data_IF_810504149816
#
_entry.id   IF_810504149816
#
_cell.length_a   1.000
_cell.length_b   1.000
_cell.length_c   1.000
_cell.angle_alpha   90.00
_cell.angle_beta   90.00
_cell.angle_gamma   90.00
#
_symmetry.space_group_name_H-M   'P 1'
#
loop_
_entity.id
_entity.type
_entity.pdbx_description
1 polymer ?
#
# COMPACT_ATOMS: atom_id res chain seq x y z
N UNK A 1 -23.85 80.53 -30.22
CA UNK A 1 -24.32 78.68 -29.98
C UNK A 1 -23.63 77.52 -30.21
N UNK A 2 -22.76 77.57 -31.42
CA UNK A 2 -22.37 76.26 -31.70
C UNK A 2 -21.43 75.82 -30.60
N UNK A 3 -20.67 76.44 -29.87
CA UNK A 3 -19.78 75.81 -28.85
C UNK A 3 -20.01 75.38 -27.64
N UNK A 4 -21.47 75.43 -27.57
CA UNK A 4 -22.25 75.05 -26.03
C UNK A 4 -22.59 73.83 -26.49
N UNK A 5 -22.77 73.09 -27.89
CA UNK A 5 -23.39 71.44 -28.25
C UNK A 5 -22.29 71.07 -28.61
N UNK A 6 -21.01 71.16 -28.88
CA UNK A 6 -20.22 70.76 -29.42
C UNK A 6 -19.20 69.91 -27.81
N UNK A 7 -19.64 70.75 -26.83
CA UNK A 7 -19.23 70.14 -25.49
C UNK A 7 -19.70 69.35 -24.36
N UNK A 8 -21.31 69.31 -25.26
CA UNK A 8 -22.39 68.65 -24.70
C UNK A 8 -22.24 67.56 -25.23
N UNK A 9 -22.12 67.12 -26.25
CA UNK A 9 -21.61 65.95 -27.64
C UNK A 9 -20.45 65.74 -27.02
N UNK A 10 -19.56 66.22 -27.00
CA UNK A 10 -18.22 65.43 -25.92
C UNK A 10 -18.43 64.71 -25.06
N UNK A 11 -19.07 65.22 -23.92
CA UNK A 11 -19.34 64.49 -22.51
C UNK A 11 -20.15 63.59 -22.40
N UNK A 12 -21.38 62.92 -23.58
CA UNK A 12 -21.88 62.05 -23.52
C UNK A 12 -21.39 60.50 -24.00
N UNK A 13 -20.25 60.65 -24.79
CA UNK A 13 -19.36 59.66 -25.60
C UNK A 13 -18.43 59.21 -24.26
N UNK A 14 -18.00 59.97 -23.10
CA UNK A 14 -17.46 59.81 -21.69
C UNK A 14 -18.37 58.33 -21.04
N UNK A 15 -19.76 58.54 -21.41
CA UNK A 15 -20.26 57.61 -20.33
C UNK A 15 -20.69 56.32 -20.49
N UNK A 16 -19.82 55.44 -21.82
CA UNK A 16 -20.10 53.89 -22.54
C UNK A 16 -18.77 53.04 -22.09
N UNK A 17 -18.30 53.45 -21.39
CA UNK A 17 -16.85 52.86 -21.15
C UNK A 17 -16.62 52.43 -19.27
N UNK A 18 -17.53 51.53 -19.12
CA UNK A 18 -17.73 50.91 -18.10
C UNK A 18 -18.12 49.77 -17.94
N UNK A 19 -17.80 48.50 -18.35
CA UNK A 19 -18.78 47.48 -18.51
C UNK A 19 -18.30 46.11 -19.14
N UNK A 20 -16.58 45.91 -18.00
CA UNK A 20 -15.86 44.78 -18.50
C UNK A 20 -16.71 43.75 -17.58
N UNK A 21 -17.74 42.69 -18.25
CA UNK A 21 -18.40 41.77 -17.90
C UNK A 21 -16.89 40.82 -17.82
N UNK A 22 -17.05 40.24 -16.52
CA UNK A 22 -15.79 39.36 -16.01
C UNK A 22 -16.48 38.50 -17.54
N UNK A 23 -15.05 38.39 -17.96
CA UNK A 23 -14.62 37.13 -19.02
C UNK A 23 -15.23 35.85 -18.69
N UNK A 24 -14.84 35.55 -17.54
CA UNK A 24 -14.77 34.16 -16.79
C UNK A 24 -15.44 34.33 -15.55
N UNK A 25 -16.14 32.73 -15.49
CA UNK A 25 -16.90 32.54 -14.03
C UNK A 25 -16.79 32.63 -13.02
N UNK A 26 -15.43 31.69 -13.03
CA UNK A 26 -14.72 31.54 -11.63
C UNK A 26 -12.94 31.51 -11.75
N UNK A 27 -12.25 31.52 -11.03
CA UNK A 27 -11.06 31.79 -10.74
C UNK A 27 -10.80 30.73 -9.69
N UNK A 28 -9.10 30.39 -9.37
CA UNK A 28 -9.34 29.28 -8.57
C UNK A 28 -7.40 28.98 -8.52
N UNK A 29 -6.97 28.06 -8.16
CA UNK A 29 -5.72 27.39 -7.79
C UNK A 29 -5.25 25.88 -8.66
N UNK A 30 -4.29 25.90 -9.40
CA UNK A 30 -4.12 24.00 -9.74
C UNK A 30 -3.46 23.41 -8.46
N UNK A 31 -3.78 21.99 -8.18
CA UNK A 31 -3.55 21.51 -7.05
C UNK A 31 -3.34 19.94 -7.86
N UNK A 32 -2.30 19.21 -7.16
CA UNK A 32 -2.23 17.95 -7.78
C UNK A 32 -2.79 16.64 -6.06
N UNK A 33 -2.75 15.31 -6.51
CA UNK A 33 -2.81 14.10 -5.51
C UNK A 33 -1.32 14.48 -5.27
N UNK A 34 -0.79 14.91 -4.17
CA UNK A 34 0.09 14.66 -3.23
C UNK A 34 0.08 13.80 -2.40
N UNK A 35 1.27 12.98 -2.25
CA UNK A 35 1.37 11.96 -1.32
C UNK A 35 3.09 11.95 -0.28
N UNK A 36 2.81 12.00 0.88
CA UNK A 36 4.20 12.11 1.87
C UNK A 36 4.59 11.11 2.28
N UNK A 37 5.90 10.64 1.41
CA UNK A 37 6.25 9.36 1.62
C UNK A 37 7.10 9.11 2.57
N UNK A 38 6.59 8.33 3.88
CA UNK A 38 7.08 8.11 4.96
C UNK A 38 8.12 6.90 5.45
N UNK A 39 8.86 6.74 6.30
CA UNK A 39 9.71 5.94 6.42
C UNK A 39 8.92 4.63 7.06
N UNK A 40 8.74 3.44 6.68
CA UNK A 40 7.97 2.37 7.61
C UNK A 40 9.13 1.63 8.43
N UNK A 41 10.07 1.58 8.16
CA UNK A 41 11.67 1.30 8.97
C UNK A 41 12.22 2.28 9.75
N UNK A 42 12.84 1.32 10.87
CA UNK A 42 14.02 2.33 11.44
C UNK A 42 15.50 2.07 11.50
N UNK A 43 16.26 2.90 11.35
CA UNK A 43 17.52 2.83 10.74
C UNK A 43 17.98 3.29 9.78
N UNK A 44 19.60 3.70 9.62
CA UNK A 44 20.56 4.32 8.74
C UNK A 44 19.56 4.44 7.42
N UNK A 45 19.72 5.49 6.77
CA UNK A 45 19.31 5.83 5.65
C UNK A 45 20.53 5.43 4.54
N UNK A 46 20.03 4.64 3.97
CA UNK A 46 22.07 3.84 3.27
C UNK A 46 22.09 4.90 1.99
N UNK A 47 20.95 5.12 0.70
CA UNK A 47 20.52 5.50 -0.34
C UNK A 47 19.17 6.12 -0.17
N UNK A 48 18.91 7.85 -0.88
CA UNK A 48 17.72 7.94 -1.30
C UNK A 48 18.01 8.83 -2.57
N UNK A 49 17.24 7.97 -3.38
CA UNK A 49 17.66 8.79 -5.06
C UNK A 49 16.28 9.45 -5.65
N UNK A 50 15.92 10.22 -4.58
CA UNK A 50 14.25 10.77 -4.73
C UNK A 50 15.05 12.25 -4.69
N UNK A 51 15.51 13.33 -5.85
CA UNK A 51 15.93 14.31 -5.92
C UNK A 51 14.40 15.24 -6.32
N UNK A 52 14.14 16.24 -6.24
CA UNK A 52 13.52 17.29 -6.29
C UNK A 52 13.22 17.40 -8.53
N UNK A 53 12.03 17.39 -8.62
CA UNK A 53 12.03 17.03 -10.02
C UNK A 53 12.01 15.75 -11.05
N UNK A 54 12.69 15.19 -10.30
CA UNK A 54 12.59 13.65 -10.70
C UNK A 54 10.84 13.57 -11.03
N UNK A 55 11.20 12.24 -11.93
CA UNK A 55 9.82 11.95 -12.57
C UNK A 55 10.36 10.16 -12.71
N UNK A 56 9.11 9.58 -11.57
CA UNK A 56 9.13 7.67 -11.34
C UNK A 56 7.99 7.26 -11.47
N UNK A 57 7.95 6.31 -11.94
CA UNK A 57 7.09 5.34 -11.79
C UNK A 57 6.49 4.34 -10.85
N UNK A 58 5.07 4.12 -10.43
CA UNK A 58 4.97 3.38 -9.23
C UNK A 58 5.71 2.51 -9.45
N UNK A 59 6.20 2.09 -7.69
CA UNK A 59 6.85 0.70 -7.41
C UNK A 59 8.44 0.52 -7.53
N UNK A 60 9.17 1.80 -8.28
CA UNK A 60 10.15 2.32 -8.38
C UNK A 60 11.36 2.24 -7.30
N UNK A 61 11.96 1.56 -6.99
CA UNK A 61 12.59 1.53 -5.48
C UNK A 61 13.78 2.51 -5.81
N UNK A 62 13.60 4.01 -4.85
CA UNK A 62 14.44 5.06 -4.85
C UNK A 62 15.45 5.74 -3.74
N UNK A 63 15.18 4.49 -2.38
CA UNK A 63 15.85 4.28 -1.16
C UNK A 63 15.92 3.05 -0.34
N UNK A 64 16.93 2.62 0.44
CA UNK A 64 16.86 2.27 1.17
C UNK A 64 17.37 2.03 2.54
N UNK A 65 17.07 1.70 3.65
CA UNK A 65 17.40 1.83 5.09
C UNK A 65 18.23 0.86 5.26
N UNK A 66 19.18 0.76 6.24
CA UNK A 66 20.01 -0.31 6.61
C UNK A 66 19.75 -1.87 6.99
N UNK A 67 19.79 -2.49 6.29
CA UNK A 67 19.20 -3.94 6.49
C UNK A 67 19.52 -4.98 6.83
N UNK A 68 20.89 -4.81 7.66
CA UNK A 68 22.10 -5.43 8.15
C UNK A 68 21.49 -6.68 9.35
N UNK A 69 21.19 -5.98 9.88
CA UNK A 69 20.36 -6.16 11.19
C UNK A 69 19.42 -7.57 11.55
N UNK A 70 18.78 -6.84 10.22
CA UNK A 70 17.01 -8.06 10.10
C UNK A 70 17.69 -9.25 9.07
N UNK A 71 18.56 -8.78 7.96
CA UNK A 71 19.19 -9.93 7.42
C UNK A 71 19.51 -11.14 8.31
N UNK A 72 20.76 -10.65 9.01
CA UNK A 72 21.15 -11.47 10.07
C UNK A 72 20.16 -12.36 11.29
N UNK A 73 19.16 -11.38 11.53
CA UNK A 73 18.17 -12.22 12.18
C UNK A 73 17.13 -13.37 11.59
N UNK A 74 17.17 -13.18 10.23
CA UNK A 74 16.35 -13.79 9.22
C UNK A 74 17.13 -15.18 9.43
N UNK A 75 18.58 -15.03 8.73
CA UNK A 75 19.19 -16.05 8.92
C UNK A 75 19.35 -17.04 10.13
N UNK A 76 19.74 -15.87 11.34
CA UNK A 76 19.20 -17.00 12.61
C UNK A 76 17.81 -17.80 13.04
N UNK A 77 16.72 -17.33 12.26
CA UNK A 77 15.58 -17.98 12.33
C UNK A 77 15.81 -19.02 11.33
N UNK A 78 16.27 -18.88 10.25
CA UNK A 78 16.48 -20.10 9.36
C UNK A 78 17.04 -21.20 9.59
N UNK A 79 18.24 -21.06 10.48
CA UNK A 79 18.93 -21.92 11.06
C UNK A 79 18.19 -22.46 12.23
N UNK A 80 17.69 -21.80 12.96
CA UNK A 80 17.00 -22.49 14.21
C UNK A 80 15.79 -23.44 13.60
N UNK A 81 14.90 -23.03 12.56
CA UNK A 81 13.63 -23.49 11.83
C UNK A 81 14.12 -25.00 11.41
N UNK A 82 15.43 -24.94 10.75
CA UNK A 82 16.53 -26.48 10.30
C UNK A 82 17.07 -27.12 11.71
N UNK A 83 16.96 -26.35 12.55
CA UNK A 83 17.98 -27.18 13.51
C UNK A 83 16.37 -27.92 14.24
N UNK A 84 14.86 -27.77 14.28
CA UNK A 84 14.06 -28.01 14.50
C UNK A 84 13.69 -29.02 14.07
N UNK A 85 13.56 -28.87 12.33
CA UNK A 85 13.53 -29.94 11.39
C UNK A 85 14.81 -31.34 11.62
N UNK A 86 15.41 -31.13 11.89
CA UNK A 86 16.67 -32.37 11.91
C UNK A 86 16.46 -32.98 13.15
N UNK A 87 15.71 -32.48 13.89
CA UNK A 87 15.27 -33.37 15.25
C UNK A 87 14.00 -34.09 15.12
N UNK A 88 13.66 -34.42 13.62
CA UNK A 88 12.56 -34.95 13.30
C UNK A 88 12.43 -36.84 12.95
N UNK A 89 12.01 -37.74 14.16
CA UNK A 89 12.67 -38.99 13.99
C UNK A 89 12.49 -39.60 13.27
N UNK A 90 13.42 -40.49 12.18
CA UNK A 90 12.84 -41.49 11.10
C UNK A 90 11.98 -42.69 12.24
N UNK A 91 10.91 -42.71 11.50
CA UNK A 91 10.01 -43.33 12.06
C UNK A 91 10.21 -45.13 11.70
N UNK A 92 10.43 -45.40 10.27
CA UNK A 92 10.61 -46.10 9.77
C UNK A 92 12.16 -46.92 10.68
N UNK A 93 12.97 -46.15 10.87
CA UNK A 93 14.35 -46.83 11.67
C UNK A 93 13.83 -47.07 12.70
N UNK A 94 13.09 -46.12 13.84
CA UNK A 94 12.71 -46.26 15.13
C UNK A 94 11.81 -47.83 15.43
N UNK A 95 10.92 -48.22 14.36
CA UNK A 95 10.26 -49.61 14.44
C UNK A 95 10.70 -50.72 13.87
N UNK A 96 11.53 -50.45 13.20
CA UNK A 96 11.88 -51.50 12.29
C UNK A 96 12.37 -52.73 13.39
N UNK A 97 12.94 -52.92 14.69
CA UNK A 97 12.97 -53.61 15.73
C UNK A 97 11.63 -54.68 15.79
N UNK A 98 10.80 -53.48 15.90
CA UNK A 98 9.63 -54.34 16.94
C UNK A 98 8.60 -54.24 15.39
N UNK A 99 8.59 -54.49 14.74
CA UNK A 99 8.52 -54.95 12.95
C UNK A 99 9.14 -56.32 12.61
N UNK A 100 10.35 -56.32 12.86
CA UNK A 100 11.10 -57.83 12.53
C UNK A 100 10.83 -58.84 14.26
N UNK A 101 10.49 -58.10 15.06
CA UNK A 101 10.18 -59.34 16.15
C UNK A 101 8.54 -59.84 16.11
N UNK A 102 7.43 -58.98 15.42
CA UNK A 102 6.25 -59.24 14.97
C UNK A 102 6.40 -60.20 13.51
N UNK A 103 7.26 -59.99 12.68
CA UNK A 103 7.46 -61.07 11.60
C UNK A 103 8.06 -62.39 12.32
N UNK A 104 8.38 -62.48 12.90
CA UNK A 104 9.46 -63.70 13.39
C UNK A 104 8.35 -64.60 14.79
N UNK A 105 7.83 -63.55 15.33
CA UNK A 105 6.63 -63.76 16.28
C UNK A 105 5.49 -64.75 15.16
N UNK A 106 5.21 -63.99 14.54
CA UNK A 106 3.96 -64.43 13.26
C UNK A 106 4.43 -65.71 12.59
N UNK A 107 5.69 -66.05 12.03
CA UNK A 107 6.31 -67.14 11.81
C UNK A 107 5.75 -68.28 12.93
N UNK A 108 6.38 -67.92 14.02
CA UNK A 108 6.47 -69.07 15.09
C UNK A 108 5.12 -69.43 15.25
N UNK A 109 3.79 -68.75 15.55
CA UNK A 109 2.72 -68.73 15.75
C UNK A 109 2.15 -70.07 14.38
N UNK A 110 2.38 -69.51 13.26
CA UNK A 110 1.72 -70.13 12.10
C UNK A 110 2.28 -71.46 12.23
N UNK A 111 3.70 -72.19 12.25
CA UNK A 111 4.23 -73.07 12.76
C UNK A 111 3.48 -73.81 13.91
N UNK A 112 3.41 -73.27 14.80
CA UNK A 112 2.66 -73.97 15.89
C UNK A 112 1.03 -74.27 15.44
N UNK A 113 0.37 -73.61 14.75
CA UNK A 113 -0.67 -73.85 13.92
C UNK A 113 -0.87 -74.62 13.26
N UNK A 114 0.13 -75.08 12.51
CA UNK A 114 0.34 -76.38 11.30
C UNK A 114 0.87 -77.75 12.20
N UNK A 115 1.56 -77.60 13.51
CA UNK A 115 1.91 -78.84 13.68
C UNK A 115 0.25 -78.95 14.87
N UNK A 116 -0.29 -78.26 15.70
CA UNK A 116 -1.45 -78.23 16.23
C UNK A 116 -2.74 -79.41 15.17
N UNK A 117 -2.55 -78.60 14.05
CA UNK A 117 -3.29 -79.52 12.87
C UNK A 117 -2.90 -80.82 12.39
N UNK A 118 -1.58 -81.14 12.96
CA UNK A 118 -1.07 -82.66 12.75
C UNK A 118 -1.04 -82.94 14.27
N UNK A 119 -2.22 -82.71 14.79
CA UNK A 119 -1.85 -82.87 15.87
C UNK A 119 -0.35 -83.11 16.93
N UNK A 120 0.62 -82.56 16.64
CA UNK A 120 1.68 -82.42 17.13
C UNK A 120 2.81 -81.64 17.86
N UNK A 121 1.01 -80.31 18.27
CA UNK A 121 1.38 -79.33 19.44
C UNK A 121 0.21 -79.29 20.63
N UNK A 122 0.65 -78.45 21.74
CA UNK A 122 -0.40 -77.86 22.31
C UNK A 122 -0.98 -77.16 22.03
N UNK A 123 -2.72 -76.55 22.31
CA UNK A 123 -3.64 -75.60 21.95
C UNK A 123 -2.55 -74.31 22.55
N UNK A 124 -1.97 -75.13 24.11
CA UNK A 124 -1.59 -73.65 24.96
C UNK A 124 -0.49 -72.77 24.43
N UNK A 125 0.32 -73.64 23.50
CA UNK A 125 1.30 -72.64 23.00
C UNK A 125 0.89 -71.63 21.80
N UNK A 126 0.21 -72.21 20.94
CA UNK A 126 -1.08 -71.25 20.28
C UNK A 126 -1.26 -69.82 20.93
N UNK A 127 -1.90 -70.13 21.82
CA UNK A 127 -2.27 -68.78 22.78
C UNK A 127 -1.39 -68.36 23.58
N UNK A 128 -0.10 -68.80 23.78
CA UNK A 128 0.74 -67.87 23.95
C UNK A 128 1.54 -67.33 22.88
N UNK A 129 1.57 -67.84 21.59
CA UNK A 129 2.25 -66.79 20.44
C UNK A 129 0.83 -65.84 20.11
N UNK A 130 -0.41 -65.97 20.12
CA UNK A 130 -1.20 -64.58 20.13
C UNK A 130 -1.57 -63.90 21.13
N UNK A 131 -1.06 -64.46 22.51
CA UNK A 131 -0.70 -63.60 23.48
C UNK A 131 0.34 -62.51 23.18
N UNK A 132 1.44 -63.32 22.74
CA UNK A 132 2.83 -61.96 22.69
C UNK A 132 2.82 -61.62 21.35
N UNK A 133 1.86 -61.70 20.22
CA UNK A 133 1.83 -61.09 18.90
C UNK A 133 0.70 -59.78 19.45
N UNK A 134 0.05 -60.12 20.04
CA UNK A 134 -1.47 -59.22 20.69
C UNK A 134 -0.33 -57.70 21.58
N UNK A 135 0.68 -58.54 22.48
CA UNK A 135 1.64 -57.54 22.98
C UNK A 135 2.52 -56.38 22.54
N UNK A 136 3.47 -57.25 21.31
CA UNK A 136 4.32 -56.83 20.19
C UNK A 136 3.46 -55.83 19.88
N UNK A 137 2.00 -55.93 18.91
CA UNK A 137 1.53 -55.02 18.02
C UNK A 137 0.48 -53.96 18.90
N UNK A 138 0.47 -54.24 20.65
CA UNK A 138 0.44 -53.18 20.97
C UNK A 138 1.56 -51.60 21.32
N UNK A 139 2.52 -52.52 21.42
CA UNK A 139 3.56 -52.10 21.95
C UNK A 139 4.51 -51.05 20.23
N UNK A 140 4.17 -51.57 19.09
CA UNK A 140 4.06 -51.02 17.82
C UNK A 140 3.50 -49.87 18.09
N UNK A 141 2.18 -50.34 18.44
CA UNK A 141 0.92 -49.21 17.95
C UNK A 141 1.18 -47.85 19.14
N UNK A 142 1.93 -48.13 19.89
CA UNK A 142 2.30 -47.20 21.53
C UNK A 142 3.43 -46.33 20.85
N UNK A 143 4.43 -46.97 20.19
CA UNK A 143 5.55 -46.14 19.49
C UNK A 143 5.25 -45.39 18.29
N UNK A 144 4.24 -46.09 17.39
CA UNK A 144 3.80 -44.98 16.05
C UNK A 144 3.04 -43.74 17.22
N UNK A 145 2.05 -43.78 17.77
CA UNK A 145 1.34 -42.97 18.79
C UNK A 145 2.34 -41.63 19.07
N UNK A 146 3.41 -42.17 19.72
CA UNK A 146 4.44 -41.59 20.65
C UNK A 146 5.27 -40.80 19.38
N UNK A 147 5.90 -41.11 18.32
CA UNK A 147 6.10 -41.00 17.45
C UNK A 147 5.88 -39.96 16.36
N UNK A 148 4.40 -40.38 16.11
CA UNK A 148 3.54 -39.35 15.56
C UNK A 148 3.26 -38.04 16.29
N UNK A 149 3.22 -37.98 17.48
CA UNK A 149 2.95 -36.91 18.15
C UNK A 149 3.90 -35.80 18.26
N UNK A 150 5.19 -36.69 18.25
CA UNK A 150 6.15 -36.27 18.80
C UNK A 150 6.71 -35.17 17.14
N UNK A 151 6.39 -35.71 16.32
CA UNK A 151 6.44 -35.41 14.55
C UNK A 151 5.32 -34.13 14.35
N UNK A 152 4.80 -34.19 14.98
CA UNK A 152 3.75 -33.48 15.11
C UNK A 152 4.06 -31.86 15.80
N UNK A 153 4.25 -32.56 17.31
CA UNK A 153 4.60 -31.05 17.96
C UNK A 153 6.22 -30.33 17.55
N UNK A 154 7.11 -31.11 16.89
CA UNK A 154 8.38 -30.72 15.95
C UNK A 154 7.91 -29.80 14.76
N UNK A 155 6.41 -30.05 13.54
CA UNK A 155 6.10 -29.44 13.06
C UNK A 155 5.23 -28.18 13.27
N UNK A 156 4.85 -28.54 14.54
CA UNK A 156 3.81 -26.66 14.77
C UNK A 156 5.06 -26.35 15.64
N UNK A 157 6.23 -26.59 15.91
CA UNK A 157 7.34 -26.04 16.21
C UNK A 157 8.08 -24.99 15.20
N UNK A 158 8.19 -26.17 13.97
CA UNK A 158 8.79 -24.94 12.87
C UNK A 158 8.00 -24.41 12.60
N UNK A 159 6.82 -24.58 11.94
CA UNK A 159 5.54 -23.44 11.53
C UNK A 159 5.67 -22.08 12.40
N UNK A 160 5.91 -22.08 13.51
CA UNK A 160 5.94 -20.77 14.69
C UNK A 160 7.32 -20.05 14.70
N UNK A 161 8.55 -20.89 14.11
CA UNK A 161 9.51 -19.81 13.48
C UNK A 161 9.82 -19.99 12.15
N UNK A 162 9.03 -19.92 11.10
CA UNK A 162 8.81 -19.77 9.87
C UNK A 162 7.91 -18.60 9.88
N UNK A 163 6.66 -18.44 10.71
CA UNK A 163 5.90 -16.73 10.92
C UNK A 163 6.88 -16.36 11.48
N UNK A 164 7.79 -16.12 12.54
CA UNK A 164 9.05 -15.70 12.69
C UNK A 164 9.86 -15.06 11.77
N UNK A 165 10.42 -15.88 10.56
CA UNK A 165 10.97 -15.23 9.51
C UNK A 165 10.19 -14.73 8.78
N UNK A 166 9.25 -14.90 8.46
CA UNK A 166 7.70 -14.20 7.44
C UNK A 166 8.20 -12.11 7.64
N UNK A 167 7.73 -12.55 9.12
CA UNK A 167 8.01 -10.94 9.79
C UNK A 167 9.03 -10.50 9.86
N UNK A 168 10.53 -10.64 9.68
CA UNK A 168 11.24 -10.42 9.30
C UNK A 168 11.43 -10.25 8.16
N UNK A 169 10.92 -10.94 6.70
CA UNK A 169 11.20 -10.54 5.55
C UNK A 169 10.31 -9.37 5.12
N UNK A 170 8.69 -8.92 5.99
CA UNK A 170 8.32 -7.66 6.28
C UNK A 170 8.82 -6.77 6.41
N UNK A 171 9.52 -7.10 7.44
CA UNK A 171 10.41 -5.66 7.72
C UNK A 171 11.73 -5.32 6.75
N UNK A 172 11.97 -6.36 6.31
CA UNK A 172 12.86 -6.35 5.16
C UNK A 172 12.30 -5.73 4.18
N UNK A 173 11.00 -5.48 3.36
CA UNK A 173 10.36 -5.12 2.45
C UNK A 173 10.24 -3.68 2.91
N UNK A 174 10.21 -3.23 4.04
CA UNK A 174 9.55 -1.84 5.04
C UNK A 174 10.72 -0.97 4.90
N UNK A 175 11.99 -1.50 4.43
CA UNK A 175 13.85 -1.27 4.17
C UNK A 175 13.88 -0.39 2.51
N UNK A 176 12.68 -1.34 1.99
CA UNK A 176 13.19 -0.74 0.36
C UNK A 176 11.92 0.30 0.18
N UNK A 177 12.50 1.54 -0.44
CA UNK A 177 11.60 2.62 0.35
C UNK A 177 11.09 2.91 -1.45
N UNK A 178 10.00 2.74 -1.83
CA UNK A 178 9.49 2.83 -3.12
C UNK A 178 8.31 4.05 -3.36
N UNK A 179 8.61 4.19 -4.72
CA UNK A 179 7.52 5.28 -5.05
C UNK A 179 5.47 4.74 -4.99
N UNK A 180 5.04 5.37 -4.32
CA UNK A 180 3.67 4.62 -4.28
C UNK A 180 2.14 5.00 -5.50
N UNK A 181 3.26 6.10 -6.00
CA UNK A 181 2.47 6.47 -7.55
C UNK A 181 3.42 6.92 -8.53
N UNK A 182 2.86 6.83 -10.01
CA UNK A 182 3.57 7.64 -11.01
C UNK A 182 3.36 8.99 -10.48
N UNK A 183 4.79 9.89 -10.75
CA UNK A 183 4.63 11.08 -10.49
C UNK A 183 6.15 12.12 -10.48
N UNK A 184 6.20 13.11 -9.90
CA UNK A 184 6.99 13.76 -9.77
C UNK A 184 7.74 14.41 -8.65
N UNK A 185 8.59 13.98 -7.90
CA UNK A 185 9.28 14.54 -6.68
C UNK A 185 9.04 15.98 -6.69
N UNK A 186 8.18 16.71 -5.54
CA UNK A 186 8.32 17.94 -5.34
C UNK A 186 8.80 18.24 -4.35
N UNK A 187 9.37 17.55 -3.07
CA UNK A 187 10.47 18.01 -2.20
C UNK A 187 11.04 16.91 -1.36
N UNK A 188 12.02 16.96 -1.27
CA UNK A 188 13.10 15.78 -0.54
C UNK A 188 13.04 16.23 0.98
N UNK A 189 12.73 15.07 2.04
CA UNK A 189 12.87 16.16 3.62
C UNK A 189 13.88 15.58 4.19
N UNK A 190 14.66 13.60 3.76
CA UNK A 190 15.78 13.07 4.17
C UNK A 190 17.08 13.20 3.55
N UNK A 191 17.78 13.20 4.13
CA UNK A 191 19.45 12.82 3.01
C UNK A 191 19.79 11.47 3.44
N UNK A 192 20.89 11.18 2.31
CA UNK A 192 21.68 9.41 2.71
C UNK A 192 22.63 9.92 4.53
N UNK A 193 23.00 8.88 5.09
CA UNK A 193 23.19 8.81 6.42
C UNK A 193 22.69 9.37 7.31
N UNK A 194 20.79 9.71 7.44
CA UNK A 194 20.63 10.29 8.44
C UNK A 194 19.85 9.23 9.25
N UNK A 195 19.27 9.33 10.20
CA UNK A 195 18.54 8.30 11.20
C UNK A 195 16.96 8.27 10.62
N UNK A 196 16.37 7.04 9.71
CA UNK A 196 14.98 7.16 9.42
C UNK A 196 14.39 6.67 10.38
N UNK A 197 13.60 7.12 11.50
CA UNK A 197 12.52 6.43 12.14
C UNK A 197 11.23 6.08 11.62
N UNK A 198 10.19 5.64 12.12
CA UNK A 198 8.89 5.05 11.32
C UNK A 198 8.07 5.92 11.69
N UNK A 199 7.33 6.38 10.13
CA UNK A 199 6.60 7.59 10.43
C UNK A 199 7.58 9.10 10.25
N UNK A 200 8.96 9.11 9.85
CA UNK A 200 9.78 10.00 9.27
C UNK A 200 9.08 10.33 8.21
N UNK A 201 8.95 11.08 7.52
CA UNK A 201 9.39 11.58 6.22
C UNK A 201 10.24 11.89 5.51
N UNK A 202 9.90 11.18 4.36
CA UNK A 202 11.11 11.08 3.35
C UNK A 202 11.28 12.08 2.06
N UNK A 203 10.37 11.51 1.74
CA UNK A 203 9.71 12.47 -0.06
C UNK A 203 8.56 13.00 0.28
N UNK A 204 8.35 13.73 -0.91
CA UNK A 204 7.03 14.31 -1.42
C UNK A 204 6.46 14.31 -2.73
N UNK A 205 5.71 13.25 -3.25
CA UNK A 205 5.16 13.08 -4.37
C UNK A 205 4.04 13.38 -5.07
N UNK A 206 4.15 13.92 -6.18
CA UNK A 206 2.58 14.75 -6.69
C UNK A 206 2.47 14.03 -8.34
N UNK A 207 0.81 13.17 -8.62
CA UNK A 207 1.08 12.98 -9.73
C UNK A 207 0.28 14.56 -10.91
N UNK A 208 1.62 14.76 -11.72
CA UNK A 208 1.50 16.17 -12.30
C UNK A 208 1.15 15.77 -13.89
N UNK A 209 0.68 14.82 -13.73
CA UNK A 209 0.13 14.66 -15.26
C UNK A 209 -1.34 14.74 -15.21
N UNK A 210 -2.49 14.53 -14.21
CA UNK A 210 -3.63 14.40 -13.54
C UNK A 210 -3.95 15.40 -12.42
N UNK A 211 -3.64 16.92 -13.21
CA UNK A 211 -3.99 17.68 -11.78
C UNK A 211 -5.55 18.49 -11.75
N UNK A 212 -5.92 19.06 -11.41
CA UNK A 212 -7.09 19.51 -10.89
C UNK A 212 -7.21 20.96 -10.39
N UNK A 213 -7.86 22.26 -11.46
CA UNK A 213 -8.29 23.36 -10.98
C UNK A 213 -9.34 23.34 -9.57
N UNK A 214 -8.93 24.05 -8.64
CA UNK A 214 -9.81 24.48 -7.49
C UNK A 214 -10.26 25.86 -7.96
N UNK A 215 -11.81 25.83 -8.43
CA UNK A 215 -12.26 27.15 -8.21
C UNK A 215 -13.23 27.16 -7.24
N UNK A 216 -13.65 28.74 -7.31
CA UNK A 216 -14.82 28.76 -6.22
C UNK A 216 -16.04 29.36 -7.08
N UNK A 217 -17.11 29.42 -6.82
CA UNK A 217 -18.19 29.32 -7.75
C UNK A 217 -19.43 29.93 -6.40
N UNK A 218 -19.72 30.91 -6.96
CA UNK A 218 -20.99 31.70 -6.32
C UNK A 218 -22.60 30.69 -6.64
N UNK A 219 -23.20 30.83 -5.10
CA UNK A 219 -24.59 30.14 -4.82
C UNK A 219 -25.05 30.25 -6.75
N UNK A 220 -25.18 30.97 -7.50
CA UNK A 220 -26.04 31.55 -8.56
C UNK A 220 -25.16 30.67 -9.53
N UNK A 221 -24.11 30.68 -9.37
CA UNK A 221 -23.17 29.58 -10.64
C UNK A 221 -23.35 28.48 -10.55
N UNK A 222 -23.79 28.17 -9.15
CA UNK A 222 -23.58 26.51 -8.93
C UNK A 222 -25.21 25.72 -9.64
N UNK A 223 -26.25 26.65 -10.18
CA UNK A 223 -27.71 26.07 -10.60
C UNK A 223 -27.05 25.66 -11.94
N UNK A 224 -26.15 26.43 -12.91
CA UNK A 224 -25.71 26.24 -13.92
C UNK A 224 -24.66 24.82 -13.95
N UNK A 225 -24.38 24.40 -12.86
CA UNK A 225 -22.86 23.89 -13.13
C UNK A 225 -23.22 22.09 -12.26
N UNK A 226 -22.81 21.07 -13.55
CA UNK A 226 -23.01 19.66 -12.91
C UNK A 226 -21.69 18.88 -13.04
N UNK A 227 -21.96 18.21 -11.83
CA UNK A 227 -21.05 17.06 -12.14
C UNK A 227 -20.83 15.84 -13.96
N UNK A 228 -19.42 15.90 -14.00
CA UNK A 228 -18.75 15.58 -15.30
C UNK A 228 -19.61 16.68 -16.56
N UNK A 229 -19.68 17.64 -16.35
CA UNK A 229 -19.58 18.48 -17.41
C UNK A 229 -18.32 19.12 -17.71
N UNK A 230 -18.14 18.97 -19.45
CA UNK A 230 -16.54 19.31 -20.07
C UNK A 230 -16.91 21.01 -19.41
N UNK A 231 -16.04 21.98 -19.27
CA UNK A 231 -15.21 23.29 -19.31
C UNK A 231 -14.42 23.40 -19.86
N UNK A 232 -14.09 24.70 -20.19
CA UNK A 232 -12.63 25.49 -20.65
C UNK A 232 -12.05 26.18 -19.57
N UNK A 233 -10.95 25.62 -19.30
CA UNK A 233 -9.66 26.02 -18.04
C UNK A 233 -9.08 26.77 -19.29
N UNK A 234 -8.90 28.02 -18.57
CA UNK A 234 -7.72 28.66 -18.42
C UNK A 234 -6.47 28.74 -17.52
N UNK A 235 -5.27 28.75 -17.64
CA UNK A 235 -3.73 28.56 -16.64
C UNK A 235 -3.20 29.90 -17.30
N UNK A 236 -3.29 30.62 -15.82
CA UNK A 236 -2.28 32.05 -16.13
C UNK A 236 -0.80 32.14 -15.84
N UNK A 237 -0.15 32.52 -17.01
CA UNK A 237 1.09 32.18 -17.16
C UNK A 237 1.92 33.68 -16.87
N UNK A 238 1.06 34.62 -16.13
CA UNK A 238 1.41 35.75 -15.99
C UNK A 238 0.96 36.69 -17.43
N UNK A 239 1.54 37.81 -17.20
CA UNK A 239 1.25 38.80 -18.46
C UNK A 239 0.22 39.07 -19.40
N UNK A 240 -0.92 38.58 -19.07
CA UNK A 240 -2.24 38.55 -19.68
C UNK A 240 -1.91 37.28 -20.66
N UNK A 241 -0.75 36.33 -20.44
CA UNK A 241 -0.76 34.98 -21.26
C UNK A 241 -2.10 34.19 -21.14
N UNK A 242 -2.77 33.72 -21.03
CA UNK A 242 -3.62 32.58 -21.04
C UNK A 242 -3.50 31.01 -22.18
N UNK A 243 -3.59 30.18 -21.78
CA UNK A 243 -3.59 28.80 -22.11
C UNK A 243 -4.80 28.59 -21.93
N UNK A 244 -5.80 28.17 -22.60
CA UNK A 244 -6.93 27.13 -22.66
C UNK A 244 -6.39 25.66 -22.63
N UNK A 245 -7.01 24.73 -21.89
CA UNK A 245 -7.20 23.64 -21.74
C UNK A 245 -8.88 22.76 -21.32
N UNK A 246 -9.08 21.77 -21.93
CA UNK A 246 -10.45 20.92 -21.70
C UNK A 246 -10.09 20.65 -20.11
N UNK A 247 -11.03 20.87 -19.16
CA UNK A 247 -11.20 20.35 -18.42
C UNK A 247 -12.56 19.62 -18.07
N UNK A 248 -12.80 18.84 -16.98
CA UNK A 248 -14.42 18.28 -16.52
C UNK A 248 -14.27 18.45 -15.25
N UNK A 249 -15.46 18.78 -14.50
CA UNK A 249 -16.31 18.89 -13.27
C UNK A 249 -16.11 17.55 -12.63
N UNK A 250 -15.35 17.12 -11.58
CA UNK A 250 -15.23 16.05 -11.00
C UNK A 250 -15.88 16.11 -9.82
N UNK A 251 -15.95 16.81 -8.93
CA UNK A 251 -16.41 17.17 -7.50
C UNK A 251 -16.89 18.50 -7.25
N UNK A 252 -17.96 18.46 -6.56
CA UNK A 252 -18.12 19.79 -6.32
C UNK A 252 -19.13 20.25 -4.68
N UNK A 253 -18.24 20.66 -3.94
CA UNK A 253 -18.15 20.82 -2.35
C UNK A 253 -19.89 20.78 -1.95
N UNK A 254 -20.44 19.70 -0.82
CA UNK A 254 -21.71 19.94 -0.69
C UNK A 254 -21.89 21.49 0.54
N UNK A 255 -20.42 21.80 1.08
CA UNK A 255 -20.60 22.82 2.35
C UNK A 255 -19.87 24.24 1.42
N UNK A 256 -20.79 25.61 1.90
CA UNK A 256 -19.93 26.56 1.47
C UNK A 256 -18.29 26.40 2.33
N UNK A 257 -17.88 27.46 1.60
CA UNK A 257 -16.77 27.57 1.74
C UNK A 257 -16.56 29.45 2.44
N UNK A 258 -15.34 29.77 3.41
CA UNK A 258 -15.25 31.21 2.68
C UNK A 258 -14.39 31.60 1.96
N UNK A 259 -14.32 32.56 1.10
CA UNK A 259 -13.06 32.49 0.53
C UNK A 259 -12.02 32.93 1.01
N UNK A 260 -10.66 32.42 0.88
CA UNK A 260 -9.55 32.01 2.02
C UNK A 260 -8.34 33.21 2.05
N UNK A 261 -9.28 34.68 1.85
CA UNK A 261 -8.67 35.86 2.45
C UNK A 261 -9.23 36.40 3.99
N UNK A 262 -8.50 37.18 4.62
CA UNK A 262 -8.60 37.40 6.01
C UNK A 262 -9.36 38.55 5.32
N UNK A 263 -10.87 39.32 5.65
CA UNK A 263 -11.30 40.36 4.82
C UNK A 263 -11.97 41.08 6.32
N UNK A 264 -11.91 42.20 6.35
CA UNK A 264 -12.40 42.91 7.81
C UNK A 264 -13.59 43.68 7.48
N UNK A 265 -14.70 43.22 6.14
CA UNK A 265 -15.48 44.30 5.97
C UNK A 265 -16.91 43.81 6.26
N UNK A 266 -18.44 44.16 6.47
CA UNK A 266 -19.53 43.74 6.27
C UNK A 266 -20.02 43.12 5.56
N UNK A 267 -19.27 44.08 3.91
CA UNK A 267 -19.89 43.11 2.83
C UNK A 267 -19.63 42.04 1.93
N UNK A 268 -18.56 41.52 2.98
CA UNK A 268 -17.93 40.09 2.09
C UNK A 268 -18.42 38.85 2.83
N UNK A 269 -19.21 39.25 4.27
CA UNK A 269 -19.96 37.60 4.79
C UNK A 269 -21.50 37.57 3.33
N UNK A 270 -21.82 38.33 2.63
CA UNK A 270 -22.83 37.98 1.37
C UNK A 270 -22.06 36.51 0.29
N UNK A 271 -20.49 36.27 0.40
CA UNK A 271 -20.39 35.82 -0.39
C UNK A 271 -19.56 34.44 0.10
N UNK A 272 -20.83 33.69 0.32
CA UNK A 272 -20.25 32.22 0.42
C UNK A 272 -19.97 31.69 -1.15
N UNK A 273 -19.25 30.89 -1.07
CA UNK A 273 -18.84 29.95 -2.54
C UNK A 273 -18.33 28.78 -2.05
N UNK A 274 -18.63 27.83 -3.01
CA UNK A 274 -18.83 26.47 -3.28
C UNK A 274 -17.45 26.23 -4.36
N UNK A 275 -16.50 25.32 -3.44
CA UNK A 275 -15.27 24.76 -3.52
C UNK A 275 -15.45 23.57 -5.26
N UNK A 276 -15.21 23.70 -6.24
CA UNK A 276 -15.33 22.33 -7.45
C UNK A 276 -13.94 22.69 -7.94
N UNK A 277 -13.98 20.81 -7.72
CA UNK A 277 -12.30 20.84 -8.76
C UNK A 277 -12.82 20.04 -10.18
N UNK A 278 -12.16 20.80 -11.09
CA UNK A 278 -12.21 20.69 -12.49
C UNK A 278 -10.58 19.83 -12.97
N UNK A 279 -10.86 18.39 -13.22
CA UNK A 279 -10.25 17.93 -13.48
C UNK A 279 -9.13 18.26 -15.02
N UNK A 280 -8.23 18.56 -15.04
CA UNK A 280 -7.41 19.11 -16.63
C UNK A 280 -5.92 18.03 -16.82
N UNK A 281 -5.53 17.23 -17.92
CA UNK A 281 -4.61 16.96 -18.23
C UNK A 281 -3.67 17.92 -18.70
N UNK A 282 -2.39 17.71 -17.95
CA UNK A 282 -1.52 18.65 -17.96
C UNK A 282 -0.30 18.07 -18.60
N UNK A 283 0.13 19.35 -19.93
CA UNK A 283 0.87 19.15 -20.89
C UNK A 283 2.63 19.49 -20.21
N UNK A 284 2.73 19.68 -19.28
CA UNK A 284 4.35 19.80 -18.30
C UNK A 284 4.00 21.33 -18.02
N UNK A 285 3.30 22.06 -18.44
CA UNK A 285 3.47 23.89 -18.35
C UNK A 285 2.98 24.32 -17.15
N UNK A 286 1.74 23.41 -16.50
CA UNK A 286 1.07 23.94 -15.37
C UNK A 286 1.74 23.30 -14.49
N UNK A 287 2.38 24.36 -13.00
CA UNK A 287 2.54 24.78 -11.81
C UNK A 287 1.83 24.03 -10.90
N UNK A 288 1.70 23.15 -9.51
CA UNK A 288 1.06 23.68 -8.44
C UNK A 288 0.75 25.31 -8.13
N UNK A 289 -0.32 25.29 -7.32
CA UNK A 289 -0.75 26.70 -7.11
C UNK A 289 -0.44 27.84 -8.20
N UNK A 290 -0.23 27.78 -9.68
CA UNK A 290 -0.79 28.75 -10.62
C UNK A 290 -2.39 28.98 -10.33
N UNK A 291 -2.63 30.25 -10.45
CA UNK A 291 -3.76 30.80 -10.68
C UNK A 291 -4.46 29.94 -12.39
N UNK A 292 -5.74 29.54 -12.41
CA UNK A 292 -6.82 29.67 -13.39
C UNK A 292 -7.59 30.18 -13.20
N UNK A 293 -8.57 30.34 -14.47
CA UNK A 293 -9.69 30.88 -15.07
C UNK A 293 -10.73 29.81 -15.37
N UNK A 294 -11.71 29.56 -15.52
CA UNK A 294 -13.01 28.77 -16.01
C UNK A 294 -14.05 29.73 -16.26
N UNK A 295 -14.49 29.05 -17.59
CA UNK A 295 -15.74 29.24 -18.16
C UNK A 295 -16.43 28.10 -18.71
N UNK A 296 -17.40 28.07 -18.15
CA UNK A 296 -18.90 27.39 -18.32
C UNK A 296 -19.51 27.17 -19.34
#
# INVERSE_FOLDING_TARGET
>A
MKKRYVFQTLLLICLTACGSKDEFDATGTFEATEIVVSSEATGKLFYLNAEESMHFTQGTEVGLIDTVQLYLKKRQLEAQMKSVESQRPDIHRQIAATKAQIATAQRERNRVENLLKAQAANRKQLDDWDSQLAVLNRQLEAQLSSLGNTTASLTEQSSSVAIQVAQVEDQLKKCHITVPINGTILAKYAEPSELATVGKPLFKIADMEHIFLRAYLTSSQLESVKLGNEVTVFADFGNAQLRNYTGKIVWISEEAEFTPKTILTNDERANQVYAVKIAVENDGHIKLGMYGKVKF
#
